data_IF_004410507867
#
_entry.id   IF_004410507867
#
_cell.length_a   1.000
_cell.length_b   1.000
_cell.length_c   1.000
_cell.angle_alpha   90.00
_cell.angle_beta   90.00
_cell.angle_gamma   90.00
#
_symmetry.space_group_name_H-M   'P 1'
#
loop_
_entity.id
_entity.type
_entity.pdbx_description
1 polymer ?
#
# COMPACT_ATOMS: atom_id res chain seq x y z
N UNK A 1 -15.91 7.11 -6.23
CA UNK A 1 -17.10 5.72 -6.13
C UNK A 1 -16.79 4.38 -5.90
N UNK A 2 -17.75 3.71 -4.92
CA UNK A 2 -17.07 2.63 -4.66
C UNK A 2 -17.38 1.66 -5.16
N UNK A 3 -16.54 0.63 -5.58
CA UNK A 3 -16.92 -0.66 -6.47
C UNK A 3 -17.63 -1.32 -6.08
N UNK A 4 -18.50 -2.23 -6.97
CA UNK A 4 -19.43 -3.23 -6.05
C UNK A 4 -18.62 -4.64 -6.14
N UNK A 5 -18.68 -5.35 -5.42
CA UNK A 5 -18.07 -6.77 -5.07
C UNK A 5 -17.85 -7.43 -6.37
N UNK A 6 -19.04 -7.75 -6.76
CA UNK A 6 -18.64 -7.98 -8.54
C UNK A 6 -17.97 -7.27 -9.78
N UNK A 7 -17.80 -6.29 -9.45
CA UNK A 7 -16.49 -5.25 -9.93
C UNK A 7 -15.28 -5.14 -9.73
N UNK A 8 -15.17 -5.72 -8.80
CA UNK A 8 -13.84 -5.76 -7.95
C UNK A 8 -12.76 -6.89 -8.68
N UNK A 9 -11.78 -6.62 -9.34
CA UNK A 9 -10.76 -6.84 -9.85
C UNK A 9 -9.31 -7.20 -9.18
N UNK A 10 -8.36 -7.83 -9.83
CA UNK A 10 -7.38 -7.91 -8.62
C UNK A 10 -6.03 -6.98 -7.97
N UNK A 11 -7.06 -5.87 -8.92
CA UNK A 11 -5.85 -4.36 -8.49
C UNK A 11 -6.66 -3.38 -7.25
N UNK A 12 -7.97 -3.91 -7.22
CA UNK A 12 -8.17 -3.72 -5.78
C UNK A 12 -7.75 -4.86 -4.71
N UNK A 13 -8.10 -3.84 -3.60
CA UNK A 13 -7.06 -4.02 -2.41
C UNK A 13 -7.60 -5.55 -1.46
N UNK A 14 -9.58 -5.84 -1.60
CA UNK A 14 -9.61 -6.64 -0.98
C UNK A 14 -9.62 -7.87 -1.55
N UNK A 15 -9.65 -8.01 -3.13
CA UNK A 15 -9.11 -9.07 -3.80
C UNK A 15 -7.56 -9.28 -4.31
N UNK A 16 -6.75 -8.20 -4.29
CA UNK A 16 -5.39 -8.24 -4.18
C UNK A 16 -5.20 -9.28 -3.13
N UNK A 17 -5.35 -8.99 -2.08
CA UNK A 17 -5.37 -9.56 -0.01
C UNK A 17 -5.83 -10.80 -0.18
N UNK A 18 -7.13 -11.06 -0.71
CA UNK A 18 -7.59 -12.50 -0.57
C UNK A 18 -7.03 -13.52 -1.69
N UNK A 19 -6.69 -12.88 -3.36
CA UNK A 19 -5.76 -13.76 -3.86
C UNK A 19 -4.32 -14.37 -3.25
N UNK A 20 -3.74 -13.22 -2.74
CA UNK A 20 -2.09 -13.56 -2.70
C UNK A 20 -2.47 -14.02 -1.35
N UNK A 21 -3.18 -14.32 -0.48
CA UNK A 21 -3.11 -15.53 0.54
C UNK A 21 -3.02 -16.80 -0.05
N UNK A 22 -2.78 -17.31 -1.21
CA UNK A 22 -3.05 -18.78 -1.47
C UNK A 22 -1.36 -18.69 -2.08
N UNK A 23 -0.40 -19.84 -1.04
CA UNK A 23 0.85 -19.80 -0.94
C UNK A 23 1.77 -20.15 -2.49
N UNK A 24 0.72 -20.62 -3.01
CA UNK A 24 1.43 -21.31 -4.57
C UNK A 24 1.43 -19.74 -5.21
N UNK A 25 0.36 -18.88 -5.61
CA UNK A 25 0.30 -17.68 -6.38
C UNK A 25 1.44 -16.82 -5.86
N UNK A 26 1.26 -16.37 -4.20
CA UNK A 26 1.99 -15.46 -3.62
C UNK A 26 3.65 -16.27 -3.74
N UNK A 27 4.06 -17.11 -3.95
CA UNK A 27 5.78 -17.54 -4.31
C UNK A 27 5.78 -17.36 -5.73
N UNK A 28 4.96 -17.75 -6.65
CA UNK A 28 5.09 -17.66 -7.71
C UNK A 28 5.32 -16.06 -8.26
N UNK A 29 4.45 -15.18 -7.52
CA UNK A 29 4.82 -13.25 -8.00
C UNK A 29 6.09 -12.99 -7.54
N UNK A 30 6.82 -13.56 -5.61
CA UNK A 30 7.72 -13.34 -5.54
C UNK A 30 8.58 -13.82 -6.20
N UNK A 31 8.77 -14.78 -6.86
CA UNK A 31 9.70 -15.68 -7.83
C UNK A 31 10.33 -14.79 -9.25
N UNK A 32 8.80 -14.18 -9.71
CA UNK A 32 8.70 -13.39 -10.82
C UNK A 32 9.82 -11.64 -10.64
N UNK A 33 9.12 -11.57 -9.35
CA UNK A 33 9.80 -9.96 -8.86
C UNK A 33 10.98 -10.02 -8.53
N UNK A 34 11.72 -11.54 -7.76
CA UNK A 34 13.17 -11.20 -7.40
C UNK A 34 14.10 -12.47 -8.18
N UNK A 35 13.40 -12.63 -9.04
CA UNK A 35 14.78 -13.11 -10.61
C UNK A 35 14.96 -14.73 -9.57
N UNK A 36 13.88 -15.12 -8.60
CA UNK A 36 13.82 -16.55 -8.08
C UNK A 36 14.76 -16.46 -6.72
N UNK A 37 15.34 -15.16 -6.61
CA UNK A 37 15.83 -15.57 -5.18
C UNK A 37 14.51 -15.74 -3.83
N UNK A 38 13.72 -15.98 -3.61
CA UNK A 38 13.25 -16.66 -2.77
C UNK A 38 12.91 -17.84 -1.98
N UNK A 39 13.33 -18.31 -0.98
CA UNK A 39 12.86 -19.65 -0.40
C UNK A 39 11.45 -19.93 0.06
N UNK A 40 11.49 -21.03 0.89
CA UNK A 40 9.87 -21.49 0.98
C UNK A 40 9.01 -20.34 1.64
N UNK A 41 8.06 -20.28 1.59
CA UNK A 41 7.43 -19.12 2.38
C UNK A 41 6.98 -20.21 3.92
N UNK A 42 7.21 -19.96 4.97
CA UNK A 42 7.37 -20.28 6.20
C UNK A 42 5.74 -19.08 6.89
N UNK A 43 5.19 -18.18 6.58
CA UNK A 43 4.04 -17.47 6.59
C UNK A 43 3.85 -16.30 6.37
N UNK A 44 2.78 -16.38 6.00
CA UNK A 44 2.35 -15.60 4.91
C UNK A 44 0.95 -14.71 6.19
N UNK A 45 0.77 -13.28 6.15
CA UNK A 45 0.11 -12.48 6.90
C UNK A 45 -0.99 -11.75 6.05
N UNK A 46 -2.00 -11.44 5.85
CA UNK A 46 -2.73 -11.01 5.51
C UNK A 46 -2.95 -9.48 6.18
N UNK A 47 -3.52 -8.04 6.01
CA UNK A 47 -3.73 -6.82 6.08
C UNK A 47 -2.98 -7.04 7.59
N UNK A 48 -1.90 -6.97 7.79
CA UNK A 48 -1.28 -6.99 9.08
C UNK A 48 -1.16 -5.12 9.69
N UNK A 49 -1.58 -4.79 10.79
CA UNK A 49 -1.91 -3.84 11.61
C UNK A 49 -0.41 -3.90 12.56
N UNK A 50 0.47 -3.31 11.79
CA UNK A 50 2.03 -3.13 12.87
C UNK A 50 1.70 -1.56 13.52
N UNK A 51 1.39 -2.81 14.77
CA UNK A 51 1.68 -1.32 16.10
C UNK A 51 3.02 -0.65 16.64
N UNK A 52 3.28 0.49 16.14
CA UNK A 52 4.35 1.36 16.38
C UNK A 52 4.53 1.74 17.35
N UNK A 53 4.03 1.73 18.51
CA UNK A 53 3.55 2.42 19.61
C UNK A 53 2.23 3.34 20.00
N UNK A 54 2.42 3.63 21.17
CA UNK A 54 0.55 3.95 21.73
C UNK A 54 0.20 5.56 20.94
N UNK A 55 1.04 6.10 20.60
CA UNK A 55 1.36 7.68 19.99
C UNK A 55 1.84 7.46 18.40
N UNK A 56 2.11 6.25 17.45
CA UNK A 56 2.90 6.51 16.41
C UNK A 56 1.54 6.15 15.17
N UNK A 57 1.99 6.23 13.93
CA UNK A 57 0.92 5.96 12.95
C UNK A 57 1.04 4.25 12.55
N UNK A 58 -0.07 3.61 13.13
CA UNK A 58 0.00 2.11 12.80
C UNK A 58 0.06 1.80 11.06
N UNK A 59 0.33 0.92 10.67
CA UNK A 59 0.91 0.59 9.72
C UNK A 59 -0.41 -0.96 9.32
N UNK A 60 -0.97 -0.66 8.22
CA UNK A 60 -1.66 -1.55 7.61
C UNK A 60 -1.08 -1.93 6.40
N UNK A 61 -0.77 -3.22 6.68
CA UNK A 61 0.35 -3.80 4.77
C UNK A 61 -0.75 -4.80 4.96
N UNK A 62 -0.88 -4.51 3.29
CA UNK A 62 -1.54 -5.12 2.38
C UNK A 62 -1.14 -7.23 2.44
N UNK A 63 0.06 -7.36 2.80
CA UNK A 63 0.26 -8.39 2.82
C UNK A 63 1.52 -8.50 3.28
N UNK A 64 1.93 -9.42 4.52
CA UNK A 64 3.42 -9.58 5.22
C UNK A 64 3.85 -11.03 4.71
N UNK A 65 4.98 -11.63 3.94
CA UNK A 65 5.38 -12.71 4.00
C UNK A 65 6.27 -12.43 4.47
N UNK A 66 6.65 -14.00 4.77
CA UNK A 66 8.13 -14.62 5.45
C UNK A 66 8.82 -15.74 5.14
N UNK A 67 9.81 -16.05 4.40
CA UNK A 67 10.63 -17.45 4.10
C UNK A 67 10.54 -17.75 5.35
N UNK A 68 11.47 -19.09 5.37
CA UNK A 68 11.92 -19.66 5.99
C UNK A 68 13.71 -19.42 6.33
N UNK A 69 14.26 -18.33 5.60
CA UNK A 69 15.55 -17.67 6.38
C UNK A 69 15.00 -16.22 7.09
N UNK A 70 13.80 -16.02 7.09
CA UNK A 70 13.05 -15.07 8.18
C UNK A 70 13.52 -13.83 7.59
N UNK A 71 13.15 -13.93 5.76
CA UNK A 71 13.22 -12.58 5.30
C UNK A 71 12.03 -12.10 5.20
N UNK A 72 11.61 -10.88 5.13
CA UNK A 72 10.11 -10.14 5.16
C UNK A 72 9.97 -9.31 3.89
N UNK A 73 8.51 -10.21 3.41
CA UNK A 73 8.40 -9.30 1.87
C UNK A 73 7.10 -8.82 2.35
N UNK A 74 6.81 -7.39 2.68
CA UNK A 74 5.83 -6.47 2.26
C UNK A 74 5.51 -6.20 0.78
N UNK A 75 4.08 -6.35 0.29
CA UNK A 75 3.71 -6.30 -0.91
C UNK A 75 2.51 -5.49 -1.01
N UNK A 76 2.73 -4.55 -1.70
CA UNK A 76 1.46 -3.66 -1.81
C UNK A 76 0.92 -3.02 -2.77
N UNK A 77 -0.44 -3.16 -3.04
CA UNK A 77 -0.96 -2.73 -4.47
C UNK A 77 -1.18 -0.91 -4.39
N UNK A 78 -1.18 -0.53 -5.10
CA UNK A 78 -0.94 1.03 -6.33
C UNK A 78 -1.99 1.36 -6.77
N UNK A 79 -3.01 1.37 -6.89
CA UNK A 79 -4.46 2.29 -8.04
C UNK A 79 -4.47 3.52 -8.13
N UNK A 80 -3.90 4.21 -7.32
CA UNK A 80 -3.28 5.68 -7.69
C UNK A 80 -2.06 6.52 -6.98
N UNK A 81 -1.67 7.62 -7.36
CA UNK A 81 -0.45 8.13 -7.62
C UNK A 81 -0.71 9.34 -6.65
N UNK A 82 -0.06 9.13 -4.84
CA UNK A 82 -0.03 9.85 -3.82
C UNK A 82 1.19 10.88 -4.03
N UNK A 83 2.27 10.52 -5.02
CA UNK A 83 3.57 10.82 -4.79
C UNK A 83 4.04 11.23 -3.17
N UNK A 84 3.57 9.67 -2.73
CA UNK A 84 4.56 9.50 -1.58
C UNK A 84 4.95 8.31 -1.04
N UNK A 85 5.10 7.35 -2.15
CA UNK A 85 5.23 5.81 -2.27
C UNK A 85 6.65 5.90 -1.69
N UNK A 86 7.79 6.52 -2.09
CA UNK A 86 9.42 6.59 -1.00
C UNK A 86 9.53 6.67 0.34
N UNK A 87 8.66 7.79 0.48
CA UNK A 87 8.68 7.68 1.82
C UNK A 87 7.56 7.03 2.88
N UNK A 88 6.51 6.50 1.99
CA UNK A 88 5.48 5.34 2.52
C UNK A 88 6.31 4.18 2.84
N UNK A 89 7.09 3.67 1.61
CA UNK A 89 8.15 2.45 1.91
C UNK A 89 9.29 2.80 2.90
N UNK A 90 9.66 3.86 2.89
CA UNK A 90 10.82 3.87 4.35
C UNK A 90 10.07 3.97 5.78
N UNK A 91 8.97 4.14 5.92
CA UNK A 91 7.96 3.90 6.84
C UNK A 91 7.70 3.12 7.33
N UNK A 92 7.29 2.27 6.24
CA UNK A 92 7.17 0.84 6.37
C UNK A 92 7.76 -0.15 6.69
N UNK A 93 9.18 0.08 6.31
CA UNK A 93 10.12 -0.73 6.89
C UNK A 93 10.62 -0.78 8.03
N UNK A 94 10.60 0.98 8.66
CA UNK A 94 10.70 1.06 9.92
C UNK A 94 9.93 0.68 10.88
N UNK A 95 8.58 0.69 10.60
CA UNK A 95 7.44 -0.48 11.34
C UNK A 95 7.50 -1.78 11.47
N UNK A 96 7.86 -2.35 10.49
CA UNK A 96 8.18 -3.90 10.23
C UNK A 96 9.58 -3.89 11.02
N UNK A 97 10.21 -3.36 10.74
CA UNK A 97 12.03 -3.38 11.91
C UNK A 97 11.52 -3.25 13.27
N UNK A 98 10.33 -2.27 13.72
CA UNK A 98 10.33 -2.35 15.12
C UNK A 98 9.69 -3.78 15.73
N UNK A 99 8.45 -4.27 14.76
CA UNK A 99 7.63 -5.19 15.41
C UNK A 99 8.48 -6.60 14.98
N UNK A 100 9.44 -6.92 14.27
CA UNK A 100 10.38 -7.74 14.37
C UNK A 100 11.80 -7.97 14.99
N UNK A 101 11.96 -6.46 15.72
CA UNK A 101 13.34 -6.52 16.75
C UNK A 101 12.50 -6.40 17.83
N UNK A 102 12.71 -7.58 18.70
CA UNK A 102 12.46 -7.26 20.09
C UNK A 102 13.38 -6.77 21.15
N UNK A 103 13.37 -6.05 22.41
CA UNK A 103 13.53 -5.49 23.13
C UNK A 103 14.63 -6.43 23.59
N UNK A 104 16.29 -6.23 23.75
CA UNK A 104 17.20 -6.74 24.14
C UNK A 104 18.02 -7.05 23.11
N UNK A 105 17.53 -7.86 21.58
CA UNK A 105 17.69 -8.48 20.65
C UNK A 105 19.26 -7.48 20.27
N UNK A 106 19.89 -8.56 19.97
CA UNK A 106 21.34 -8.06 18.87
C UNK A 106 20.70 -7.26 17.55
N UNK A 107 21.31 -6.28 17.65
CA UNK A 107 20.77 -6.17 15.50
C UNK A 107 21.42 -6.52 14.58
N UNK A 108 22.20 -7.48 14.97
CA UNK A 108 22.66 -8.74 13.82
C UNK A 108 21.55 -9.67 13.27
N UNK A 109 20.50 -9.81 14.75
CA UNK A 109 19.47 -10.82 14.01
C UNK A 109 18.32 -9.90 13.29
N UNK A 110 18.29 -8.75 12.57
CA UNK A 110 17.68 -7.99 11.58
C UNK A 110 17.79 -8.66 10.43
N UNK A 111 16.19 -9.46 9.89
CA UNK A 111 16.62 -10.42 8.58
C UNK A 111 16.36 -9.27 7.69
N UNK A 112 16.49 -9.05 6.21
CA UNK A 112 16.99 -8.90 5.26
C UNK A 112 15.19 -8.16 5.12
N UNK A 113 14.38 -7.38 4.86
CA UNK A 113 13.19 -6.43 4.67
C UNK A 113 13.36 -5.95 2.98
N UNK A 114 12.11 -6.73 2.73
CA UNK A 114 11.61 -5.77 1.17
C UNK A 114 10.68 -5.06 1.48
N UNK A 115 10.38 -4.14 0.74
CA UNK A 115 9.07 -3.59 0.74
C UNK A 115 8.79 -3.30 -1.08
N UNK A 116 7.72 -4.15 -1.74
CA UNK A 116 7.01 -4.21 -2.98
C UNK A 116 6.22 -3.44 -3.21
N UNK A 117 6.19 -2.60 -3.90
CA UNK A 117 4.82 -1.77 -4.12
C UNK A 117 4.75 -2.23 -6.01
N UNK A 118 3.21 -2.57 -5.97
CA UNK A 118 2.87 -2.58 -7.17
C UNK A 118 1.64 -1.66 -7.83
N UNK A 119 2.99 -0.94 -8.46
CA UNK A 119 2.13 0.04 -8.77
C UNK A 119 1.20 0.13 -10.13
N UNK A 120 0.00 0.81 -10.54
CA UNK A 120 -0.48 0.31 -11.68
C UNK A 120 -0.04 1.77 -12.92
N UNK A 121 0.33 2.84 -12.41
CA UNK A 121 1.11 3.94 -12.78
C UNK A 121 2.67 3.76 -13.04
N UNK A 122 3.59 4.36 -13.62
CA UNK A 122 4.79 4.36 -13.59
C UNK A 122 4.91 5.79 -12.51
N UNK A 123 5.04 5.19 -10.81
CA UNK A 123 5.59 5.93 -10.04
C UNK A 123 7.00 6.80 -9.91
N UNK A 124 7.95 6.62 -11.07
CA UNK A 124 9.05 6.85 -11.04
C UNK A 124 9.38 7.41 -12.25
N UNK A 125 8.78 7.15 -13.06
CA UNK A 125 8.62 8.16 -14.24
C UNK A 125 9.68 8.26 -15.55
N UNK A 126 10.65 6.60 -15.83
CA UNK A 126 11.28 6.15 -16.33
C UNK A 126 10.70 4.99 -17.14
N UNK A 127 9.60 4.69 -17.20
CA UNK A 127 8.97 3.95 -18.11
C UNK A 127 9.59 2.43 -18.57
N UNK A 128 10.38 1.89 -17.13
CA UNK A 128 10.63 0.27 -16.82
C UNK A 128 9.82 -0.34 -16.15
N UNK A 129 9.34 -1.30 -16.42
CA UNK A 129 8.31 -1.99 -15.67
C UNK A 129 8.69 -2.37 -14.28
N UNK A 130 10.11 -2.68 -13.57
CA UNK A 130 10.84 -2.96 -12.39
C UNK A 130 11.74 -2.05 -12.03
N UNK A 131 11.76 -1.64 -11.03
CA UNK A 131 12.43 -0.59 -9.99
C UNK A 131 12.99 -1.02 -9.09
N UNK A 132 14.27 -1.57 -8.76
CA UNK A 132 15.08 -2.25 -7.44
C UNK A 132 16.06 -1.07 -6.78
N UNK A 133 15.78 -0.34 -6.15
CA UNK A 133 16.44 0.03 -4.70
C UNK A 133 17.42 -0.54 -3.91
N UNK A 134 18.71 -0.19 -3.60
CA UNK A 134 19.24 -0.85 -2.17
C UNK A 134 19.92 0.77 -1.98
N UNK A 135 20.51 0.76 -0.45
CA UNK A 135 21.82 2.01 -0.07
C UNK A 135 22.63 1.61 -1.07
N UNK A 136 23.50 2.70 -1.06
CA UNK A 136 24.75 2.31 -2.00
C UNK A 136 25.37 4.06 -1.49
N UNK A 137 26.92 3.33 -1.44
CA UNK A 137 27.94 4.91 -1.19
C UNK A 137 27.82 5.37 -2.48
N UNK A 138 27.67 6.90 -2.35
CA UNK A 138 27.60 7.95 -3.10
C UNK A 138 28.98 7.92 -3.88
N UNK A 139 29.91 7.82 -3.22
CA UNK A 139 31.26 8.10 -3.25
C UNK A 139 32.02 7.30 -4.07
N UNK A 140 31.08 5.99 -4.02
CA UNK A 140 31.99 5.23 -4.52
C UNK A 140 30.32 4.52 -5.25
N UNK A 141 29.74 4.18 -6.07
CA UNK A 141 28.63 3.52 -6.66
C UNK A 141 28.59 1.64 -6.48
N UNK A 142 29.81 1.29 -6.60
CA UNK A 142 30.07 0.32 -6.72
C UNK A 142 30.17 -0.63 -5.09
N UNK A 143 30.19 0.03 -4.08
CA UNK A 143 29.73 -0.49 -3.05
C UNK A 143 28.55 -0.31 -2.17
N UNK A 144 27.39 -1.24 -2.21
CA UNK A 144 26.43 -1.83 -1.25
C UNK A 144 26.85 -1.63 0.32
N UNK A 145 25.67 -0.94 0.74
CA UNK A 145 25.63 -0.79 2.21
C UNK A 145 25.41 -2.23 3.14
N UNK A 146 24.75 -2.87 2.38
CA UNK A 146 24.45 -4.11 2.75
C UNK A 146 23.65 -4.34 4.31
N UNK A 147 22.73 -3.31 4.34
CA UNK A 147 22.20 -3.04 5.49
C UNK A 147 20.70 -4.20 5.80
N UNK A 148 20.62 -4.84 4.29
CA UNK A 148 19.53 -6.04 4.39
C UNK A 148 18.62 -5.50 3.58
N UNK A 149 18.27 -4.47 3.51
CA UNK A 149 16.92 -3.17 2.96
C UNK A 149 16.93 -3.48 1.46
N UNK A 150 15.79 -3.88 1.04
CA UNK A 150 15.97 -3.69 -0.61
C UNK A 150 14.32 -3.07 -0.98
N UNK A 151 14.21 -2.63 -2.00
CA UNK A 151 12.77 -1.59 -2.04
C UNK A 151 12.43 -1.88 -3.65
N UNK A 152 11.33 -2.45 -3.70
CA UNK A 152 11.07 -2.55 -5.49
C UNK A 152 9.93 -2.09 -6.01
N UNK A 153 9.57 -1.38 -7.22
CA UNK A 153 8.55 -0.68 -7.59
C UNK A 153 8.20 -1.03 -8.41
N UNK A 154 7.07 -2.16 -8.97
CA UNK A 154 6.89 -2.35 -10.22
C UNK A 154 5.91 -1.23 -11.08
N UNK A 155 6.02 -1.12 -12.09
CA UNK A 155 4.98 -0.44 -13.02
C UNK A 155 4.21 -1.17 -14.06
N UNK A 156 3.39 -1.48 -13.80
CA UNK A 156 1.95 -1.95 -14.59
C UNK A 156 1.57 -1.09 -16.37
N UNK A 157 2.17 -0.08 -16.11
CA UNK A 157 2.17 0.59 -17.62
C UNK A 157 3.12 0.64 -18.83
N UNK A 158 4.57 -0.19 -18.52
CA UNK A 158 5.53 -0.68 -18.56
C UNK A 158 5.47 -2.23 -18.80
N UNK A 159 4.22 -2.83 -19.03
CA UNK A 159 4.48 -4.37 -18.77
C UNK A 159 4.86 -4.59 -20.77
N UNK A 160 4.98 -3.72 -21.38
CA UNK A 160 5.16 -4.47 -23.02
C UNK A 160 6.82 -4.14 -22.90
N UNK A 161 7.28 -3.85 -22.22
CA UNK A 161 8.67 -3.55 -21.97
C UNK A 161 9.32 -4.86 -20.81
N UNK A 162 8.74 -5.41 -20.19
CA UNK A 162 9.15 -6.64 -19.43
C UNK A 162 9.73 -7.47 -20.35
N UNK A 163 10.71 -8.26 -20.10
CA UNK A 163 11.57 -9.34 -21.01
C UNK A 163 11.20 -10.65 -20.38
N UNK A 164 10.81 -10.73 -19.53
CA UNK A 164 10.12 -11.97 -18.25
C UNK A 164 8.87 -11.68 -18.72
N UNK A 165 8.31 -13.11 -19.83
CA UNK A 165 7.28 -13.21 -20.11
C UNK A 165 5.72 -13.48 -19.27
N UNK A 166 6.59 -14.15 -18.37
CA UNK A 166 5.42 -14.46 -17.18
C UNK A 166 4.97 -13.02 -16.19
N UNK A 167 6.11 -12.45 -15.70
CA UNK A 167 5.63 -10.87 -15.58
C UNK A 167 5.24 -10.16 -16.20
N UNK A 168 5.42 -9.98 -17.85
CA UNK A 168 4.77 -9.09 -18.73
C UNK A 168 3.18 -9.60 -18.38
N UNK A 169 3.14 -11.13 -18.56
CA UNK A 169 1.58 -11.32 -18.47
C UNK A 169 0.57 -10.44 -17.24
N UNK A 170 1.27 -10.89 -16.22
CA UNK A 170 0.68 -10.18 -15.44
C UNK A 170 0.61 -9.09 -15.17
N UNK A 171 1.89 -8.44 -15.13
CA UNK A 171 1.69 -6.60 -15.66
C UNK A 171 0.68 -6.26 -17.10
N UNK A 172 0.25 -7.08 -17.27
CA UNK A 172 -0.21 -6.72 -18.42
C UNK A 172 -1.74 -7.26 -18.14
N UNK A 173 -2.01 -8.23 -17.26
CA UNK A 173 -3.25 -8.48 -17.05
C UNK A 173 -3.94 -7.71 -15.88
N UNK A 174 -2.98 -7.17 -14.90
CA UNK A 174 -3.21 -6.10 -13.99
C UNK A 174 -3.89 -4.61 -14.72
N UNK A 175 -3.63 -4.38 -15.86
CA UNK A 175 -4.16 -3.40 -16.50
C UNK A 175 -5.13 -3.45 -17.62
N UNK A 176 -5.40 -4.89 -17.98
CA UNK A 176 -6.37 -4.80 -19.11
C UNK A 176 -7.65 -5.87 -18.24
N UNK A 177 -7.20 -6.55 -17.43
CA UNK A 177 -7.58 -7.92 -17.02
C UNK A 177 -8.30 -8.66 -18.04
N UNK A 178 -7.53 -8.74 -18.70
CA UNK A 178 -6.58 -10.28 -19.79
C UNK A 178 -6.00 -11.16 -18.89
N UNK A 179 -6.38 -11.87 -18.78
CA UNK A 179 -5.51 -13.40 -18.17
C UNK A 179 -5.30 -14.17 -19.75
N UNK A 180 -3.12 -14.11 -19.96
CA UNK A 180 -2.83 -14.83 -20.90
C UNK A 180 -1.93 -15.97 -20.62
N UNK A 181 -1.64 -15.95 -19.25
CA UNK A 181 -0.84 -16.87 -18.85
C UNK A 181 -1.23 -17.64 -18.04
N UNK A 182 -0.48 -18.95 -17.87
CA UNK A 182 -0.94 -19.94 -16.72
C UNK A 182 -1.19 -19.25 -15.44
N UNK A 183 -0.11 -18.97 -15.15
CA UNK A 183 -0.59 -17.84 -13.50
C UNK A 183 -1.61 -16.80 -13.65
N UNK A 184 -1.79 -16.06 -14.31
CA UNK A 184 -3.18 -15.14 -14.49
C UNK A 184 -4.13 -15.66 -14.75
N UNK A 185 -4.12 -17.14 -15.46
CA UNK A 185 -5.36 -17.89 -15.87
C UNK A 185 -5.68 -18.55 -14.24
N UNK A 186 -5.36 -18.97 -13.29
CA UNK A 186 -5.35 -19.43 -12.01
C UNK A 186 -6.16 -17.94 -11.23
N UNK A 187 -5.01 -16.75 -11.31
CA UNK A 187 -5.56 -16.20 -10.66
C UNK A 187 -7.41 -15.62 -10.75
N UNK A 188 -7.64 -15.41 -12.13
CA UNK A 188 -8.77 -15.05 -12.57
C UNK A 188 -10.01 -16.35 -12.05
N UNK A 189 -9.27 -18.00 -12.03
CA UNK A 189 -10.14 -19.08 -11.61
C UNK A 189 -10.22 -18.24 -9.86
N UNK A 190 -9.61 -18.09 -9.18
CA UNK A 190 -9.77 -17.80 -7.81
C UNK A 190 -10.46 -16.19 -7.35
N UNK A 191 -10.38 -15.90 -8.23
CA UNK A 191 -11.15 -14.56 -8.53
C UNK A 191 -12.78 -14.91 -8.34
N UNK A 192 -13.03 -15.87 -9.73
CA UNK A 192 -14.48 -16.37 -9.53
C UNK A 192 -15.22 -17.23 -8.79
N UNK A 193 -14.15 -18.12 -7.89
CA UNK A 193 -14.70 -18.72 -6.75
C UNK A 193 -14.68 -17.83 -5.61
N UNK A 194 -14.15 -16.60 -5.71
CA UNK A 194 -14.23 -15.43 -4.09
C UNK A 194 -15.65 -14.39 -4.70
N UNK A 195 -15.57 -14.91 -5.42
CA UNK A 195 -17.22 -13.59 -6.13
C UNK A 195 -18.61 -14.58 -5.69
N UNK A 196 -17.97 -15.85 -5.97
CA UNK A 196 -19.20 -16.96 -5.72
C UNK A 196 -19.52 -17.05 -4.12
N UNK A 197 -18.08 -16.82 -3.31
CA UNK A 197 -18.51 -16.95 -1.86
C UNK A 197 -18.97 -15.63 -1.06
N UNK A 198 -20.46 -16.19 -0.72
CA UNK A 198 -21.27 -15.02 0.39
C UNK A 198 -20.50 -14.38 1.84
N UNK A 199 -19.41 -15.47 2.08
CA UNK A 199 -18.41 -14.48 3.40
C UNK A 199 -17.78 -13.78 2.88
N UNK A 200 -17.29 -14.08 1.31
CA UNK A 200 -16.18 -12.82 1.26
C UNK A 200 -17.08 -11.63 0.74
N UNK A 201 -18.38 -12.03 0.23
CA UNK A 201 -19.35 -10.93 -0.02
C UNK A 201 -19.35 -10.09 1.41
N UNK A 202 -19.69 -10.97 2.08
CA UNK A 202 -19.90 -10.22 4.07
C UNK A 202 -18.43 -9.80 4.36
N UNK A 203 -17.32 -9.91 4.31
CA UNK A 203 -16.17 -9.46 4.74
C UNK A 203 -15.96 -8.43 3.94
N UNK A 204 -16.53 -8.14 2.66
CA UNK A 204 -15.95 -7.09 1.90
C UNK A 204 -17.23 -5.93 1.81
N UNK A 205 -18.40 -5.92 2.51
CA UNK A 205 -19.55 -5.27 3.01
C UNK A 205 -19.26 -4.97 4.41
N UNK A 206 -18.06 -5.68 5.06
CA UNK A 206 -18.16 -4.57 5.99
C UNK A 206 -16.80 -3.87 6.42
N UNK A 207 -15.68 -4.42 5.76
CA UNK A 207 -14.79 -3.57 5.26
C UNK A 207 -14.82 -2.32 4.52
N UNK A 208 -16.02 -2.66 3.65
CA UNK A 208 -16.03 -1.44 2.58
C UNK A 208 -17.53 -0.44 3.81
N UNK A 209 -17.83 -0.56 4.31
CA UNK A 209 -18.58 0.35 5.05
C UNK A 209 -17.90 0.99 6.35
N UNK A 210 -16.68 0.15 6.69
CA UNK A 210 -15.58 0.74 7.75
C UNK A 210 -15.12 2.22 6.89
N UNK A 211 -14.50 1.55 5.57
CA UNK A 211 -13.95 2.79 4.93
C UNK A 211 -14.51 3.75 4.61
N UNK A 212 -16.11 3.79 4.18
CA UNK A 212 -16.85 4.80 4.55
C UNK A 212 -16.64 5.54 5.57
N UNK A 213 -17.02 4.86 6.46
CA UNK A 213 -17.69 5.51 7.69
C UNK A 213 -16.15 6.68 8.03
N UNK A 214 -14.56 6.03 7.89
CA UNK A 214 -13.71 6.71 7.79
C UNK A 214 -13.42 8.36 6.95
N UNK A 215 -13.77 7.76 5.66
CA UNK A 215 -13.77 8.75 4.05
C UNK A 215 -15.01 9.88 4.87
N UNK A 216 -15.99 9.98 5.34
CA UNK A 216 -16.87 10.67 5.68
C UNK A 216 -16.85 11.42 6.93
N UNK A 217 -16.41 10.94 8.38
CA UNK A 217 -15.64 11.59 9.11
C UNK A 217 -14.41 12.60 8.39
N UNK A 218 -13.47 12.26 7.88
CA UNK A 218 -12.33 12.86 7.28
C UNK A 218 -12.83 14.06 6.39
N UNK A 219 -13.75 13.87 5.50
CA UNK A 219 -14.80 15.17 4.59
C UNK A 219 -15.16 16.03 5.66
N UNK A 220 -16.06 15.10 6.45
CA UNK A 220 -16.47 16.35 8.01
C UNK A 220 -15.79 17.15 8.39
N UNK A 221 -14.65 16.59 8.83
CA UNK A 221 -13.13 17.43 9.47
C UNK A 221 -12.58 18.38 9.08
N UNK A 222 -12.23 17.69 7.82
CA UNK A 222 -11.61 18.73 6.21
C UNK A 222 -12.65 20.05 6.12
N UNK A 223 -13.72 19.80 5.75
CA UNK A 223 -14.53 20.96 5.69
C UNK A 223 -14.80 21.90 7.19
N UNK A 224 -14.91 21.35 8.41
CA UNK A 224 -14.70 21.78 9.15
C UNK A 224 -13.31 23.11 9.60
N UNK A 225 -12.26 22.22 9.05
CA UNK A 225 -11.37 22.40 8.97
C UNK A 225 -11.30 23.73 8.28
N UNK A 226 -11.55 24.05 7.19
CA UNK A 226 -11.32 24.87 6.05
C UNK A 226 -12.24 26.02 6.53
N UNK A 227 -13.44 26.04 7.09
CA UNK A 227 -14.04 27.00 7.82
C UNK A 227 -13.44 27.57 9.01
N UNK A 228 -12.62 26.71 9.68
CA UNK A 228 -11.69 27.57 10.73
C UNK A 228 -10.74 28.41 9.75
N UNK A 229 -10.10 27.72 9.07
CA UNK A 229 -9.07 28.84 8.33
C UNK A 229 -9.47 29.60 7.83
N UNK A 230 -10.79 29.73 7.16
CA UNK A 230 -11.37 31.07 6.43
C UNK A 230 -11.81 31.78 7.67
N UNK A 231 -12.23 31.07 8.73
CA UNK A 231 -12.45 32.34 9.70
C UNK A 231 -11.16 33.42 10.65
N UNK A 232 -9.85 32.20 10.54
CA UNK A 232 -8.81 32.79 11.04
C UNK A 232 -8.26 34.17 9.95
N UNK A 233 -8.42 34.14 8.29
CA UNK A 233 -7.93 34.90 7.56
C UNK A 233 -8.92 35.86 7.75
N UNK A 234 -10.23 36.04 7.65
CA UNK A 234 -11.29 37.07 7.59
C UNK A 234 -11.45 37.94 9.03
N UNK A 235 -10.74 36.67 10.50
CA UNK A 235 -10.51 37.83 11.84
C UNK A 235 -9.08 38.49 11.64
N UNK A 236 -8.29 38.42 10.82
CA UNK A 236 -6.43 38.87 10.15
C UNK A 236 -7.12 39.78 9.69
N UNK A 237 -7.73 39.97 8.90
CA UNK A 237 -8.49 41.56 7.71
C UNK A 237 -9.73 41.88 8.98
N UNK A 238 -10.07 41.97 10.16
CA UNK A 238 -11.11 42.72 10.95
C UNK A 238 -12.00 42.79 10.34
N UNK A 239 -13.14 41.54 9.80
CA UNK A 239 -14.22 41.36 9.73
C UNK A 239 -14.70 41.04 11.12
N UNK A 240 -16.05 41.82 11.30
CA UNK A 240 -17.12 41.41 12.36
C UNK A 240 -17.19 39.99 12.52
N UNK A 241 -17.26 39.63 13.76
CA UNK A 241 -17.40 38.25 14.37
C UNK A 241 -18.77 37.72 13.82
N UNK A 242 -19.64 39.09 13.85
CA UNK A 242 -21.24 37.93 13.43
C UNK A 242 -21.09 38.46 12.16
N UNK A 243 -20.44 38.67 11.49
CA UNK A 243 -20.67 38.54 9.36
C UNK A 243 -19.12 36.93 9.15
N UNK A 244 -18.07 36.77 10.41
CA UNK A 244 -17.68 35.74 10.24
C UNK A 244 -18.63 34.36 10.40
N UNK A 245 -19.18 34.65 11.62
CA UNK A 245 -20.41 33.65 11.97
C UNK A 245 -21.20 33.37 10.91
N UNK A 246 -21.26 34.34 10.15
CA UNK A 246 -22.72 34.18 9.24
C UNK A 246 -22.05 33.79 7.72
N UNK A 247 -20.92 33.76 7.45
CA UNK A 247 -20.46 33.15 6.39
C UNK A 247 -19.80 31.39 6.52
N UNK A 248 -19.33 31.64 7.73
CA UNK A 248 -18.49 30.13 7.65
C UNK A 248 -19.36 29.31 8.75
N UNK A 249 -20.54 29.69 8.92
CA UNK A 249 -21.36 28.77 9.94
C UNK A 249 -20.82 28.23 11.17
N UNK A 250 -19.72 28.71 11.89
CA UNK A 250 -19.27 28.53 13.18
C UNK A 250 -19.59 29.18 14.23
N UNK A 251 -19.99 28.75 15.60
CA UNK A 251 -20.60 29.37 16.84
C UNK A 251 -19.42 30.67 16.94
N UNK A 252 -20.07 31.93 17.53
CA UNK A 252 -19.47 32.63 18.15
C UNK A 252 -18.57 32.47 18.80
N UNK A 253 -18.39 31.46 19.99
CA UNK A 253 -17.66 31.32 20.93
C UNK A 253 -16.45 30.42 19.96
N UNK A 254 -16.29 29.54 18.58
CA UNK A 254 -15.56 28.92 18.23
C UNK A 254 -15.05 30.53 17.55
N UNK A 255 -15.56 31.33 17.14
CA UNK A 255 -14.39 32.62 16.32
C UNK A 255 -13.89 33.28 17.06
N UNK A 256 -14.40 33.44 18.53
CA UNK A 256 -13.93 34.53 19.38
C UNK A 256 -12.38 33.72 19.94
N UNK A 257 -12.15 32.46 19.74
CA UNK A 257 -10.93 31.75 20.32
C UNK A 257 -10.02 31.37 18.96
N UNK A 258 -10.38 31.67 17.57
CA UNK A 258 -9.12 32.27 16.54
C UNK A 258 -8.35 33.28 16.80
#
# INVERSE_FOLDING_TARGET
MHKSFDDLTIADDFMFCKIMQDEGICKEFLEMVLANEIGKIACLSPQNTVATGVAAKSVRLDLLVKDEAGKSYDIEMQVSNEHNIPKRMRYYQAAIDIAFLDKGTHYKALNDCYIIFVCLFDAIGKGRPLYTFENICIENRQTPLQDGTKKIIINAEAFSKSEDAELKGFLEYLKTGNANTDYTGRIETMIQTVKKSEQARQEYRFMSGFEMDARDKGFSDGSRQAKLETAKLMRAHNYQVAEICAMTGLSEAEVEKL
#
